data_IF_662491534434
#
_entry.id   IF_662491534434
#
_cell.length_a   1.000
_cell.length_b   1.000
_cell.length_c   1.000
_cell.angle_alpha   90.00
_cell.angle_beta   90.00
_cell.angle_gamma   90.00
#
_symmetry.space_group_name_H-M   'P 1'
#
loop_
_entity.id
_entity.type
_entity.pdbx_description
1 polymer ?
#
# COMPACT_ATOMS: atom_id res chain seq x y z
N UNK A 1 -30.46 7.29 -27.58
CA UNK A 1 -31.11 6.05 -27.88
C UNK A 1 -29.41 5.65 -28.88
N UNK A 2 -28.77 6.75 -28.49
CA UNK A 2 -27.39 6.17 -28.87
C UNK A 2 -25.93 5.38 -28.09
N UNK A 3 -25.80 5.17 -26.88
CA UNK A 3 -25.25 4.71 -26.14
C UNK A 3 -25.08 3.34 -25.58
N UNK A 4 -26.11 2.66 -26.01
CA UNK A 4 -26.50 0.90 -25.99
C UNK A 4 -25.73 0.26 -26.63
N UNK A 5 -25.29 0.40 -28.05
CA UNK A 5 -24.61 -0.04 -29.21
C UNK A 5 -23.12 -0.12 -28.61
N UNK A 6 -21.96 0.18 -28.28
CA UNK A 6 -20.96 0.77 -27.57
C UNK A 6 -20.35 -0.84 -26.66
N UNK A 7 -21.70 -1.51 -26.06
CA UNK A 7 -20.87 -2.23 -25.14
C UNK A 7 -21.40 -3.78 -25.51
N UNK A 8 -21.79 -3.82 -27.10
CA UNK A 8 -21.74 -5.20 -27.25
C UNK A 8 -20.46 -5.49 -28.55
N UNK A 9 -19.84 -4.47 -28.65
CA UNK A 9 -18.62 -4.88 -29.93
C UNK A 9 -17.66 -5.82 -29.14
N UNK A 10 -16.84 -6.02 -28.41
CA UNK A 10 -15.69 -6.56 -27.47
C UNK A 10 -15.79 -7.88 -27.35
N UNK A 11 -16.97 -8.60 -27.22
CA UNK A 11 -16.92 -9.46 -27.06
C UNK A 11 -16.39 -11.07 -28.12
N UNK A 12 -15.25 -11.32 -28.11
CA UNK A 12 -14.81 -12.60 -28.22
C UNK A 12 -13.94 -12.41 -29.52
N UNK A 13 -12.82 -11.51 -29.60
CA UNK A 13 -11.74 -11.22 -30.48
C UNK A 13 -10.76 -12.01 -30.14
N UNK A 14 -10.35 -12.03 -29.09
CA UNK A 14 -9.39 -12.92 -28.41
C UNK A 14 -9.41 -14.22 -28.75
N UNK A 15 -10.71 -14.77 -28.24
CA UNK A 15 -11.44 -16.33 -28.80
C UNK A 15 -10.96 -16.28 -30.32
N UNK A 16 -11.50 -15.65 -31.15
CA UNK A 16 -11.41 -15.82 -32.61
C UNK A 16 -9.93 -15.67 -33.48
N UNK A 17 -8.84 -15.09 -32.12
CA UNK A 17 -7.59 -15.08 -32.96
C UNK A 17 -6.62 -16.15 -32.66
N UNK A 18 -7.56 -17.15 -31.79
CA UNK A 18 -6.62 -18.35 -30.77
C UNK A 18 -6.79 -19.68 -32.31
N UNK A 19 -5.23 -20.43 -32.18
CA UNK A 19 -5.13 -21.21 -33.20
C UNK A 19 -6.13 -22.23 -32.99
N UNK A 20 -7.29 -22.87 -34.20
CA UNK A 20 -7.55 -23.93 -33.31
C UNK A 20 -7.51 -25.12 -33.14
N UNK A 21 -6.22 -25.36 -33.47
CA UNK A 21 -5.03 -26.71 -33.73
C UNK A 21 -4.45 -26.94 -32.16
N UNK A 22 -4.85 -26.09 -31.61
CA UNK A 22 -3.66 -25.57 -30.16
C UNK A 22 -4.66 -26.95 -29.09
N UNK A 23 -3.41 -28.10 -28.41
CA UNK A 23 -3.79 -28.80 -28.04
C UNK A 23 -4.20 -28.44 -26.51
N UNK A 24 -4.06 -27.00 -26.00
CA UNK A 24 -4.62 -26.62 -24.68
C UNK A 24 -6.60 -26.20 -24.86
N UNK A 25 -6.57 -26.45 -26.28
CA UNK A 25 -7.93 -26.23 -26.59
C UNK A 25 -8.93 -27.31 -26.74
N UNK A 26 -8.70 -27.92 -26.68
CA UNK A 26 -8.73 -29.99 -27.54
C UNK A 26 -10.07 -30.03 -25.77
N UNK A 27 -10.10 -29.23 -24.71
CA UNK A 27 -11.19 -29.92 -23.82
C UNK A 27 -12.46 -28.69 -23.67
N UNK A 28 -13.38 -29.44 -24.30
CA UNK A 28 -14.61 -28.78 -25.12
C UNK A 28 -15.41 -27.81 -23.24
N UNK A 29 -14.99 -29.04 -22.23
CA UNK A 29 -15.92 -28.48 -20.92
C UNK A 29 -15.46 -26.58 -20.52
N UNK A 30 -14.12 -26.74 -20.95
CA UNK A 30 -13.36 -25.77 -20.52
C UNK A 30 -13.74 -24.27 -21.31
N UNK A 31 -14.32 -24.81 -22.92
CA UNK A 31 -14.56 -23.53 -23.43
C UNK A 31 -14.91 -21.92 -23.59
N UNK A 32 -16.49 -22.44 -22.80
CA UNK A 32 -17.04 -21.34 -22.27
C UNK A 32 -16.56 -20.54 -21.68
N UNK A 33 -15.77 -21.28 -20.13
CA UNK A 33 -15.13 -20.49 -19.35
C UNK A 33 -13.29 -19.87 -19.85
N UNK A 34 -13.19 -20.67 -20.95
CA UNK A 34 -11.89 -19.97 -21.77
C UNK A 34 -12.45 -18.63 -22.24
N UNK A 35 -13.38 -18.43 -22.75
CA UNK A 35 -13.91 -17.92 -23.75
C UNK A 35 -14.49 -16.69 -22.75
N UNK A 36 -14.86 -16.61 -21.07
CA UNK A 36 -15.23 -15.71 -20.57
C UNK A 36 -14.28 -14.92 -20.21
N UNK A 37 -13.21 -15.60 -19.51
CA UNK A 37 -11.73 -15.02 -19.39
C UNK A 37 -11.01 -14.56 -20.32
N UNK A 38 -11.10 -15.06 -21.67
CA UNK A 38 -10.67 -13.60 -22.74
C UNK A 38 -11.41 -12.47 -22.87
N UNK A 39 -12.73 -12.74 -22.61
CA UNK A 39 -13.51 -11.59 -23.04
C UNK A 39 -13.46 -10.65 -21.62
N UNK A 40 -12.85 -11.19 -20.03
CA UNK A 40 -12.23 -10.09 -19.42
C UNK A 40 -11.02 -8.77 -19.58
N UNK A 41 -10.45 -9.17 -21.08
CA UNK A 41 -9.03 -8.71 -21.43
C UNK A 41 -9.56 -7.76 -22.51
N UNK A 42 -10.58 -7.95 -23.46
CA UNK A 42 -11.03 -7.66 -24.61
C UNK A 42 -10.93 -5.86 -24.36
N UNK A 43 -11.76 -5.88 -23.12
CA UNK A 43 -12.62 -4.39 -23.44
C UNK A 43 -11.65 -3.37 -23.87
N UNK A 44 -9.98 -3.40 -23.13
CA UNK A 44 -9.18 -2.43 -23.43
C UNK A 44 -7.90 -3.04 -23.93
N UNK A 45 -8.01 -3.93 -25.02
CA UNK A 45 -6.55 -3.76 -25.90
C UNK A 45 -7.07 -2.99 -27.57
N UNK A 46 -8.47 -2.94 -28.09
CA UNK A 46 -8.69 -2.56 -29.13
C UNK A 46 -8.12 -1.54 -29.78
N UNK A 47 -7.59 -0.52 -28.88
CA UNK A 47 -6.94 0.64 -29.20
C UNK A 47 -5.27 0.40 -29.24
N UNK A 48 -5.02 -0.29 -28.68
CA UNK A 48 -3.16 -0.68 -28.75
C UNK A 48 -3.04 -1.31 -29.70
N UNK A 49 -2.89 -2.58 -29.79
CA UNK A 49 -2.23 -3.47 -30.26
C UNK A 49 -2.91 -3.75 -31.96
N UNK A 50 -2.16 -4.31 -32.77
CA UNK A 50 -2.41 -4.51 -33.98
C UNK A 50 -2.85 -5.99 -33.95
N UNK A 51 -2.89 -6.76 -35.34
CA UNK A 51 -3.57 -8.08 -35.00
C UNK A 51 -2.32 -9.28 -34.88
N UNK A 52 -1.51 -8.70 -35.23
CA UNK A 52 0.03 -10.30 -34.74
C UNK A 52 0.09 -10.04 -33.27
N UNK A 53 0.28 -8.82 -32.79
CA UNK A 53 0.82 -8.85 -31.15
C UNK A 53 -0.80 -9.56 -30.62
N UNK A 54 -2.07 -8.71 -31.17
CA UNK A 54 -3.61 -9.64 -29.79
C UNK A 54 -3.24 -11.28 -30.41
N UNK A 55 -2.99 -11.99 -31.80
CA UNK A 55 -3.03 -13.29 -31.73
C UNK A 55 -1.60 -13.64 -30.62
N UNK A 56 -0.29 -13.12 -30.51
CA UNK A 56 0.30 -13.87 -29.79
C UNK A 56 -0.14 -13.27 -28.10
N UNK A 57 -0.71 -12.62 -27.82
CA UNK A 57 -1.00 -12.42 -26.60
C UNK A 57 -2.26 -13.51 -25.69
N UNK A 58 -3.15 -13.68 -27.13
CA UNK A 58 -4.22 -14.33 -27.10
C UNK A 58 -3.63 -15.88 -26.74
N UNK A 59 -2.62 -16.36 -27.00
CA UNK A 59 -1.58 -17.75 -27.21
C UNK A 59 -0.78 -17.32 -25.59
N UNK A 60 -0.23 -16.27 -25.50
CA UNK A 60 0.56 -16.24 -24.24
C UNK A 60 -1.15 -16.39 -22.95
N UNK A 61 -2.09 -15.95 -23.10
CA UNK A 61 -2.85 -15.98 -21.97
C UNK A 61 -3.55 -17.73 -22.28
N UNK A 62 -3.43 -18.17 -22.73
CA UNK A 62 -3.67 -19.33 -22.48
C UNK A 62 -2.63 -20.46 -21.41
N UNK A 63 -1.68 -20.09 -21.35
CA UNK A 63 -0.57 -20.58 -20.08
C UNK A 63 -1.31 -19.88 -19.05
N UNK A 64 -1.60 -18.52 -19.06
CA UNK A 64 -2.08 -17.62 -17.56
C UNK A 64 -3.61 -18.30 -17.38
N UNK A 65 -4.30 -18.81 -18.48
CA UNK A 65 -5.46 -19.27 -18.32
C UNK A 65 -5.77 -21.22 -17.08
N UNK A 66 -4.25 -21.78 -17.74
CA UNK A 66 -4.12 -22.53 -17.53
C UNK A 66 -3.55 -22.63 -15.67
N UNK A 67 -2.66 -21.78 -15.45
CA UNK A 67 -2.70 -21.04 -13.97
C UNK A 67 -4.36 -20.79 -12.98
N UNK A 68 -5.06 -20.27 -13.85
CA UNK A 68 -6.36 -20.14 -13.27
C UNK A 68 -7.16 -21.27 -13.13
N UNK A 69 -6.99 -22.56 -14.11
CA UNK A 69 -7.84 -23.45 -13.63
C UNK A 69 -7.90 -24.15 -12.61
N UNK A 70 -6.88 -23.87 -11.56
CA UNK A 70 -6.91 -24.99 -10.09
C UNK A 70 -6.21 -23.86 -8.99
N UNK A 71 -6.95 -23.58 -8.21
CA UNK A 71 -6.97 -22.84 -7.01
C UNK A 71 -7.40 -22.74 -5.70
N UNK A 72 -6.73 -23.35 -4.88
CA UNK A 72 -6.89 -23.17 -3.60
C UNK A 72 -7.86 -21.58 -2.84
N UNK A 73 -8.45 -21.39 -1.88
CA UNK A 73 -8.78 -20.60 -1.10
C UNK A 73 -7.74 -19.43 -0.49
N UNK A 74 -7.31 -18.41 -1.13
CA UNK A 74 -6.41 -17.42 -0.62
C UNK A 74 -5.19 -17.99 -1.35
N UNK A 75 -5.02 -18.87 -1.50
CA UNK A 75 -3.96 -19.38 -2.64
C UNK A 75 -3.11 -18.13 -3.25
N UNK A 76 -1.84 -17.72 -3.40
CA UNK A 76 -1.35 -16.74 -4.73
C UNK A 76 -0.71 -18.25 -5.17
N UNK A 77 -1.07 -17.75 -6.66
CA UNK A 77 -0.03 -19.11 -7.82
C UNK A 77 0.58 -17.77 -8.37
N UNK A 78 1.93 -18.21 -9.07
CA UNK A 78 2.68 -17.45 -9.49
C UNK A 78 3.43 -18.18 -10.72
N UNK A 79 3.77 -17.82 -11.81
CA UNK A 79 4.21 -18.73 -13.01
C UNK A 79 5.07 -17.73 -13.42
N UNK A 80 6.33 -18.45 -13.93
CA UNK A 80 7.65 -17.73 -15.08
C UNK A 80 7.68 -19.10 -16.23
N UNK A 81 7.50 -18.04 -17.00
CA UNK A 81 7.99 -18.98 -18.66
C UNK A 81 8.36 -17.96 -19.49
N UNK A 82 8.90 -18.95 -20.41
CA UNK A 82 9.61 -18.31 -21.96
C UNK A 82 9.02 -19.18 -22.95
N UNK A 83 8.54 -18.57 -23.94
CA UNK A 83 8.36 -18.51 -25.12
C UNK A 83 9.57 -19.70 -25.75
N UNK A 84 9.43 -21.30 -25.65
CA UNK A 84 10.68 -21.80 -26.27
C UNK A 84 11.00 -21.49 -27.98
N UNK A 85 9.91 -20.79 -28.42
CA UNK A 85 10.36 -20.94 -29.97
C UNK A 85 11.05 -19.08 -30.53
N UNK A 86 11.12 -18.26 -29.22
CA UNK A 86 11.90 -17.09 -29.57
C UNK A 86 13.37 -17.59 -29.57
N UNK A 87 13.92 -16.77 -30.32
CA UNK A 87 15.08 -16.74 -30.69
C UNK A 87 16.15 -15.92 -29.48
N UNK A 88 17.78 -16.40 -28.89
CA UNK A 88 18.31 -16.70 -27.93
C UNK A 88 18.72 -14.97 -27.51
N UNK A 89 18.55 -14.18 -28.85
CA UNK A 89 18.84 -12.65 -28.17
C UNK A 89 17.31 -11.87 -27.87
N UNK A 90 16.12 -12.06 -27.50
CA UNK A 90 14.82 -11.49 -27.65
C UNK A 90 13.87 -12.14 -26.89
N UNK A 91 14.15 -13.23 -25.88
CA UNK A 91 13.65 -13.94 -25.12
C UNK A 91 13.10 -13.07 -23.86
N UNK A 92 11.62 -12.33 -24.00
CA UNK A 92 10.76 -12.14 -23.34
C UNK A 92 10.44 -13.11 -22.07
N UNK A 93 9.92 -12.76 -20.80
CA UNK A 93 9.74 -13.96 -19.48
C UNK A 93 8.54 -13.24 -19.28
N UNK A 94 7.57 -14.22 -19.14
CA UNK A 94 6.44 -14.03 -18.78
C UNK A 94 6.17 -14.37 -17.20
N UNK A 95 5.66 -13.25 -16.51
CA UNK A 95 5.37 -13.99 -15.04
C UNK A 95 3.97 -13.46 -15.10
N UNK A 96 3.02 -14.36 -14.59
CA UNK A 96 1.66 -14.30 -14.36
C UNK A 96 1.33 -14.80 -12.43
N UNK A 97 0.06 -13.91 -12.28
CA UNK A 97 -0.13 -13.91 -11.02
C UNK A 97 -1.37 -13.73 -11.04
N UNK A 98 -2.25 -14.85 -10.20
CA UNK A 98 -3.40 -15.39 -9.88
C UNK A 98 -3.88 -15.25 -8.18
N UNK A 99 -4.64 -14.90 -7.54
CA UNK A 99 -5.00 -14.99 -6.67
C UNK A 99 -6.06 -13.77 -6.23
N UNK A 100 -6.52 -13.39 -5.27
CA UNK A 100 -8.06 -13.33 -4.53
C UNK A 100 -7.96 -11.68 -5.37
N UNK A 101 -8.82 -11.11 -5.72
CA UNK A 101 -8.80 -9.48 -6.30
C UNK A 101 -8.84 -8.37 -4.80
N UNK A 102 -7.37 -7.72 -4.47
CA UNK A 102 -7.75 -6.78 -3.47
C UNK A 102 -6.67 -5.92 -3.71
N UNK A 103 -6.44 -4.59 -2.83
CA UNK A 103 -5.40 -3.51 -3.05
C UNK A 103 -3.88 -4.29 -2.68
N UNK A 104 -3.06 -3.71 -3.68
CA UNK A 104 -1.73 -3.31 -3.51
C UNK A 104 -1.03 -4.76 -4.39
N UNK A 105 -1.45 -5.88 -5.05
CA UNK A 105 -1.11 -6.75 -6.12
C UNK A 105 0.05 -6.28 -7.29
N UNK A 106 -0.55 -5.68 -7.53
CA UNK A 106 -0.22 -5.15 -9.23
C UNK A 106 1.12 -4.05 -8.64
N UNK A 107 1.16 -3.08 -8.07
CA UNK A 107 2.04 -2.29 -7.74
C UNK A 107 3.42 -3.08 -6.81
N UNK A 108 2.70 -3.87 -5.98
CA UNK A 108 3.29 -5.07 -5.16
C UNK A 108 4.08 -5.91 -6.13
N UNK A 109 4.13 -6.60 -7.23
CA UNK A 109 4.85 -7.21 -8.38
C UNK A 109 5.71 -6.45 -9.02
N UNK A 110 5.33 -4.86 -9.44
CA UNK A 110 5.84 -4.15 -9.99
C UNK A 110 7.11 -3.46 -9.46
N UNK A 111 7.25 -3.44 -8.09
CA UNK A 111 8.12 -2.99 -7.27
C UNK A 111 9.05 -4.13 -6.87
N UNK A 112 8.50 -5.55 -6.97
CA UNK A 112 9.46 -6.52 -7.19
C UNK A 112 10.94 -6.77 -8.27
N UNK A 113 10.12 -6.38 -9.50
CA UNK A 113 10.38 -6.46 -10.77
C UNK A 113 11.58 -5.27 -11.12
N UNK A 114 11.20 -4.06 -10.56
CA UNK A 114 11.86 -3.13 -10.21
C UNK A 114 13.19 -2.92 -9.83
N UNK A 115 13.12 -3.67 -8.44
CA UNK A 115 13.79 -3.84 -7.36
C UNK A 115 15.27 -4.94 -7.80
N UNK A 116 14.65 -5.67 -8.76
CA UNK A 116 15.85 -6.73 -9.72
C UNK A 116 16.33 -5.99 -10.63
N UNK A 117 15.86 -4.77 -10.76
CA UNK A 117 16.46 -4.21 -12.17
C UNK A 117 15.54 -4.82 -13.54
N UNK A 118 15.04 -5.33 -13.35
CA UNK A 118 14.60 -5.62 -14.26
C UNK A 118 13.25 -5.09 -15.18
N UNK A 119 12.92 -4.64 -16.45
CA UNK A 119 12.12 -4.01 -16.97
C UNK A 119 10.84 -4.75 -17.47
N UNK A 120 9.82 -4.00 -17.02
CA UNK A 120 8.29 -4.73 -18.06
C UNK A 120 7.94 -3.96 -18.83
N UNK A 121 7.88 -4.77 -19.90
CA UNK A 121 7.41 -4.38 -20.84
C UNK A 121 6.04 -3.99 -21.13
N UNK A 122 5.51 -5.09 -20.85
CA UNK A 122 3.83 -4.73 -20.94
C UNK A 122 3.02 -5.97 -20.06
N UNK A 123 1.97 -5.27 -19.49
CA UNK A 123 1.35 -5.93 -18.25
C UNK A 123 0.04 -5.69 -18.67
N UNK A 124 -0.85 -6.87 -18.31
CA UNK A 124 -2.40 -6.77 -18.59
C UNK A 124 -2.90 -7.89 -17.40
N UNK A 125 -4.01 -7.07 -17.11
CA UNK A 125 -4.70 -7.05 -15.71
C UNK A 125 -6.10 -7.40 -16.15
N UNK A 126 -7.27 -8.25 -15.11
CA UNK A 126 -8.38 -8.61 -15.57
C UNK A 126 -8.89 -9.18 -14.06
N UNK A 127 -10.05 -8.56 -13.81
CA UNK A 127 -10.58 -9.10 -12.57
C UNK A 127 -11.47 -10.15 -13.60
N UNK A 128 -12.02 -10.96 -12.89
CA UNK A 128 -12.82 -12.44 -12.96
C UNK A 128 -13.33 -13.10 -11.61
N UNK A 129 -15.04 -12.98 -11.45
CA UNK A 129 -15.72 -13.24 -10.57
C UNK A 129 -15.99 -14.79 -10.98
N UNK A 130 -15.00 -15.57 -10.33
CA UNK A 130 -15.06 -17.15 -10.11
C UNK A 130 -15.51 -17.97 -9.49
N UNK A 131 -15.99 -19.02 -10.22
CA UNK A 131 -17.23 -20.10 -9.26
C UNK A 131 -16.00 -20.98 -9.04
N UNK A 132 -15.60 -21.85 -7.98
CA UNK A 132 -14.76 -22.55 -7.51
C UNK A 132 -15.47 -23.76 -6.86
N UNK A 133 -15.00 -25.00 -6.97
CA UNK A 133 -15.85 -26.23 -6.27
C UNK A 133 -14.58 -26.42 -5.48
N UNK A 134 -15.05 -27.27 -4.55
CA UNK A 134 -14.28 -27.39 -3.07
C UNK A 134 -12.66 -27.85 -3.36
N UNK A 135 -12.67 -28.40 -4.12
CA UNK A 135 -10.78 -28.93 -4.36
C UNK A 135 -10.66 -27.69 -5.74
N UNK A 136 -11.07 -26.63 -5.52
CA UNK A 136 -10.12 -25.40 -6.34
C UNK A 136 -10.04 -25.30 -7.25
N UNK A 137 -11.22 -25.96 -8.40
CA UNK A 137 -11.30 -26.28 -10.22
C UNK A 137 -12.33 -24.97 -9.69
N UNK A 138 -11.70 -24.62 -11.36
CA UNK A 138 -13.04 -23.62 -11.61
C UNK A 138 -14.24 -23.80 -12.64
N UNK A 139 -15.36 -23.75 -12.26
CA UNK A 139 -16.53 -23.88 -12.86
C UNK A 139 -17.47 -22.87 -13.31
N UNK A 140 -17.29 -21.79 -13.48
CA UNK A 140 -17.85 -20.60 -13.99
C UNK A 140 -16.97 -19.91 -13.61
N UNK A 141 -17.76 -18.38 -14.59
CA UNK A 141 -16.97 -17.17 -14.10
C UNK A 141 -18.62 -16.53 -14.67
N UNK A 142 -18.93 -16.09 -13.33
CA UNK A 142 -20.03 -15.66 -13.01
C UNK A 142 -20.37 -14.22 -11.63
N UNK A 143 -20.45 -13.14 -11.99
CA UNK A 143 -20.21 -12.12 -10.78
C UNK A 143 -21.81 -12.41 -10.18
N UNK A 144 -22.90 -13.08 -11.01
CA UNK A 144 -24.50 -12.81 -9.92
C UNK A 144 -24.20 -14.39 -9.12
N UNK A 145 -23.41 -15.08 -9.35
CA UNK A 145 -23.40 -16.32 -8.07
C UNK A 145 -23.01 -16.05 -6.74
N UNK A 146 -23.96 -16.48 -6.21
CA UNK A 146 -23.98 -16.24 -4.46
C UNK A 146 -22.18 -16.59 -4.01
N UNK A 147 -21.62 -17.64 -4.79
CA UNK A 147 -20.27 -18.19 -4.02
C UNK A 147 -19.09 -17.88 -5.03
N UNK A 148 -19.44 -17.27 -5.91
CA UNK A 148 -18.38 -16.49 -7.23
C UNK A 148 -17.36 -15.44 -5.67
N UNK A 149 -16.16 -15.56 -6.10
CA UNK A 149 -14.88 -14.76 -5.24
C UNK A 149 -14.55 -13.74 -6.75
N UNK A 150 -14.36 -12.58 -6.92
CA UNK A 150 -13.34 -11.75 -7.28
C UNK A 150 -11.80 -12.32 -6.99
N UNK A 151 -11.23 -12.52 -8.34
CA UNK A 151 -10.00 -12.78 -8.16
C UNK A 151 -9.29 -12.20 -9.97
N UNK A 152 -8.03 -11.76 -9.14
CA UNK A 152 -7.12 -11.19 -10.34
C UNK A 152 -6.39 -12.03 -10.85
N UNK A 153 -5.93 -11.50 -12.35
CA UNK A 153 -4.80 -12.50 -13.10
C UNK A 153 -4.10 -11.41 -13.78
N UNK A 154 -3.31 -11.62 -13.70
CA UNK A 154 -2.06 -10.03 -14.05
C UNK A 154 -1.05 -11.26 -14.96
N UNK A 155 -0.61 -10.51 -15.97
CA UNK A 155 -0.15 -10.90 -16.90
C UNK A 155 1.41 -9.80 -17.44
N UNK A 156 2.61 -10.21 -16.84
CA UNK A 156 3.30 -9.02 -17.08
C UNK A 156 4.80 -10.04 -18.20
N UNK A 157 4.78 -9.19 -19.13
CA UNK A 157 6.24 -9.54 -20.00
C UNK A 157 7.12 -8.80 -19.66
N UNK A 158 8.55 -9.27 -18.71
CA UNK A 158 9.21 -8.98 -18.30
C UNK A 158 10.66 -8.91 -19.73
N UNK A 159 11.72 -8.29 -19.75
CA UNK A 159 12.53 -8.23 -20.41
C UNK A 159 13.85 -8.67 -20.31
N UNK A 160 14.52 -9.91 -20.36
CA UNK A 160 14.91 -11.06 -20.47
C UNK A 160 15.59 -10.95 -19.31
N UNK A 161 15.52 -11.82 -18.54
CA UNK A 161 16.63 -12.75 -17.37
C UNK A 161 17.19 -13.63 -17.28
N UNK A 162 18.47 -12.88 -16.72
CA UNK A 162 20.36 -13.89 -17.54
C UNK A 162 19.94 -15.03 -16.25
N UNK A 163 18.98 -15.71 -15.65
CA UNK A 163 19.78 -16.73 -14.78
C UNK A 163 18.87 -17.54 -14.45
N UNK A 164 18.58 -18.72 -13.78
CA UNK A 164 17.54 -19.94 -13.53
C UNK A 164 17.38 -19.39 -11.95
N UNK A 165 18.40 -18.83 -11.27
CA UNK A 165 18.47 -18.89 -10.00
C UNK A 165 17.85 -17.30 -9.20
N UNK A 166 17.45 -16.87 -10.21
CA UNK A 166 17.04 -15.52 -10.04
C UNK A 166 15.19 -15.88 -10.21
N UNK A 167 14.38 -16.90 -11.35
CA UNK A 167 13.06 -17.06 -11.30
C UNK A 167 12.87 -17.15 -10.45
N UNK A 168 13.62 -18.09 -9.15
CA UNK A 168 13.28 -19.23 -7.98
C UNK A 168 13.19 -18.26 -6.93
N UNK A 169 14.08 -16.75 -6.97
CA UNK A 169 14.19 -15.93 -6.14
C UNK A 169 12.71 -15.02 -6.33
N UNK A 170 12.59 -14.50 -7.27
CA UNK A 170 11.47 -13.79 -7.90
C UNK A 170 10.45 -14.57 -7.57
N UNK A 171 9.86 -15.50 -7.67
CA UNK A 171 8.88 -16.09 -7.50
C UNK A 171 8.23 -16.79 -6.04
N UNK A 172 9.31 -17.26 -5.10
CA UNK A 172 9.09 -16.60 -3.97
C UNK A 172 8.82 -15.22 -3.18
N UNK A 173 10.09 -14.21 -3.92
CA UNK A 173 9.53 -13.20 -3.14
C UNK A 173 8.27 -12.08 -3.32
N UNK A 174 7.34 -12.79 -4.52
CA UNK A 174 6.15 -12.53 -5.67
C UNK A 174 5.01 -13.41 -3.99
N UNK A 175 5.02 -14.41 -4.04
CA UNK A 175 4.67 -15.18 -2.79
C UNK A 175 4.58 -14.60 -1.61
N UNK A 176 5.90 -14.22 -1.51
CA UNK A 176 5.76 -14.04 0.23
C UNK A 176 5.13 -12.64 0.51
N UNK A 177 5.39 -11.53 -0.52
CA UNK A 177 5.29 -10.08 -0.46
C UNK A 177 3.51 -10.15 -0.55
N UNK A 178 3.36 -10.82 -1.59
CA UNK A 178 1.95 -11.12 -1.56
C UNK A 178 1.06 -11.39 -0.54
N UNK A 179 1.68 -12.73 -0.04
CA UNK A 179 0.88 -12.61 0.94
C UNK A 179 1.07 -11.95 2.45
N UNK A 180 2.03 -10.87 2.32
CA UNK A 180 2.01 -10.08 2.99
C UNK A 180 0.96 -9.25 3.12
N UNK A 181 0.84 -8.48 1.79
CA UNK A 181 -0.28 -7.94 1.13
C UNK A 181 -1.65 -8.50 1.83
N UNK A 182 -1.83 -9.74 1.72
CA UNK A 182 -3.02 -9.98 2.28
C UNK A 182 -3.57 -10.22 3.09
N UNK A 183 -2.42 -10.46 3.89
CA UNK A 183 -2.43 -10.13 5.68
C UNK A 183 -2.91 -8.59 6.07
N UNK A 184 -2.30 -7.60 5.59
CA UNK A 184 -2.33 -6.20 5.84
C UNK A 184 -4.13 -5.39 5.62
N UNK A 185 -4.27 -6.35 4.04
CA UNK A 185 -5.79 -5.98 3.54
C UNK A 185 -6.72 -6.89 4.48
N UNK A 186 -6.30 -7.90 4.97
CA UNK A 186 -7.43 -8.75 6.24
C UNK A 186 -7.32 -8.17 7.29
N UNK A 187 -6.71 -7.89 7.68
CA UNK A 187 -6.51 -6.91 9.30
C UNK A 187 -6.58 -5.36 9.30
N UNK A 188 -7.06 -4.63 8.19
CA UNK A 188 -6.92 -3.42 7.84
C UNK A 188 -8.13 -2.89 8.68
N UNK A 189 -9.34 -3.60 8.72
CA UNK A 189 -10.44 -3.21 9.54
C UNK A 189 -10.31 -3.21 11.09
N UNK A 190 -9.71 -3.84 11.32
CA UNK A 190 -9.27 -4.34 12.46
C UNK A 190 -8.02 -3.45 13.61
N UNK A 191 -6.83 -3.12 12.47
CA UNK A 191 -6.28 -1.90 12.74
C UNK A 191 -6.81 -0.66 12.83
N UNK A 192 -8.06 -0.59 12.32
CA UNK A 192 -8.39 0.98 11.80
C UNK A 192 -9.61 0.97 13.59
N UNK A 193 -9.87 0.01 13.67
CA UNK A 193 -10.68 -0.48 15.20
C UNK A 193 -9.76 -0.25 15.99
N UNK A 194 -8.26 -0.75 16.32
CA UNK A 194 -7.75 -0.40 17.82
C UNK A 194 -7.49 1.42 17.50
N UNK A 195 -7.17 1.90 16.21
CA UNK A 195 -6.82 3.06 16.55
C UNK A 195 -8.03 3.46 16.77
N UNK A 196 -9.57 3.50 16.80
CA UNK A 196 -10.76 4.39 17.16
C UNK A 196 -11.05 4.14 18.14
N UNK A 197 -10.34 2.89 18.81
CA UNK A 197 -10.50 2.91 20.40
C UNK A 197 -9.57 3.23 21.23
N UNK A 198 -8.11 3.59 20.83
CA UNK A 198 -6.77 4.28 21.14
C UNK A 198 -7.64 6.01 21.23
N UNK A 199 -8.07 6.25 20.13
CA UNK A 199 -8.81 8.22 19.77
C UNK A 199 -10.03 8.13 21.31
N UNK A 200 -11.05 7.01 21.59
CA UNK A 200 -11.68 6.94 22.35
C UNK A 200 -11.37 6.83 24.12
N UNK A 201 -10.41 6.52 24.14
CA UNK A 201 -9.61 6.33 25.40
C UNK A 201 -9.23 7.66 25.50
N UNK A 202 -8.17 8.67 24.82
CA UNK A 202 -7.84 9.84 24.96
C UNK A 202 -8.39 10.98 25.14
N UNK A 203 -10.05 10.57 24.28
CA UNK A 203 -10.86 11.42 25.01
C UNK A 203 -11.84 11.13 26.14
N UNK A 204 -11.57 9.84 26.97
CA UNK A 204 -12.29 10.07 27.82
C UNK A 204 -11.60 10.15 29.04
N UNK A 205 -10.15 10.65 29.05
CA UNK A 205 -8.89 10.63 30.30
C UNK A 205 -8.70 12.69 29.72
N UNK A 206 -9.65 12.82 29.16
CA UNK A 206 -9.27 14.52 28.99
C UNK A 206 -9.49 15.41 30.38
N UNK A 207 -10.23 14.85 30.84
CA UNK A 207 -11.08 15.42 31.97
C UNK A 207 -10.18 16.05 33.45
N UNK A 208 -8.35 15.80 32.88
CA UNK A 208 -7.79 16.14 33.43
C UNK A 208 -6.35 16.35 33.19
N UNK A 209 -6.38 16.65 31.65
CA UNK A 209 -5.23 16.62 30.82
C UNK A 209 -4.93 18.29 30.11
N UNK A 210 -4.00 18.87 30.05
CA UNK A 210 -4.38 20.32 29.00
C UNK A 210 -5.11 19.82 27.98
N UNK A 211 -6.38 20.66 27.58
CA UNK A 211 -6.86 20.54 26.22
C UNK A 211 -6.87 20.33 25.21
N UNK A 212 -5.72 21.14 24.99
CA UNK A 212 -4.88 20.89 23.57
C UNK A 212 -3.67 20.01 23.28
N UNK A 213 -2.77 19.50 24.18
CA UNK A 213 -2.26 17.99 23.71
C UNK A 213 -3.33 17.00 23.36
N UNK A 214 -4.13 16.89 24.26
CA UNK A 214 -5.34 15.53 24.20
C UNK A 214 -5.95 15.96 22.20
N UNK A 215 -6.09 16.77 22.02
CA UNK A 215 -6.68 17.16 20.90
C UNK A 215 -5.88 17.32 19.66
N UNK A 216 -4.44 17.68 19.62
CA UNK A 216 -4.22 17.19 18.51
C UNK A 216 -3.69 15.62 18.00
N UNK A 217 -3.23 14.96 19.11
CA UNK A 217 -2.72 13.34 19.36
C UNK A 217 -4.66 12.67 18.20
N UNK A 218 -5.44 13.21 19.29
CA UNK A 218 -6.65 12.25 18.56
C UNK A 218 -7.03 13.46 17.06
N UNK A 219 -6.63 14.79 16.58
CA UNK A 219 -6.60 14.91 15.53
C UNK A 219 -6.07 14.39 14.48
N UNK A 220 -4.61 14.13 14.46
CA UNK A 220 -3.75 13.35 14.01
C UNK A 220 -4.09 11.59 13.93
N UNK A 221 -4.41 10.57 14.94
CA UNK A 221 -5.11 9.95 14.69
C UNK A 221 -6.37 9.48 13.32
N UNK A 222 -7.46 10.48 13.83
CA UNK A 222 -9.02 11.15 13.18
C UNK A 222 -7.84 10.84 11.48
N UNK A 223 -6.86 11.70 11.87
CA UNK A 223 -6.53 12.29 9.99
C UNK A 223 -5.91 11.05 9.51
N UNK A 224 -4.79 10.25 10.04
CA UNK A 224 -4.19 8.83 9.56
C UNK A 224 -5.47 7.35 8.90
N UNK A 225 -6.79 7.83 9.97
CA UNK A 225 -8.01 6.65 8.97
C UNK A 225 -8.63 7.12 8.42
N UNK A 226 -8.53 8.55 8.38
CA UNK A 226 -9.52 9.28 7.39
C UNK A 226 -8.60 9.15 5.58
N UNK A 227 -8.04 7.84 5.71
CA UNK A 227 -7.32 7.49 3.64
C UNK A 227 -6.16 8.65 3.44
N UNK A 228 -5.39 8.77 4.89
CA UNK A 228 -4.20 9.47 4.82
C UNK A 228 -3.17 8.71 4.59
N UNK A 229 -3.39 7.34 4.99
CA UNK A 229 -2.30 6.42 5.72
C UNK A 229 -2.61 5.18 5.59
N UNK A 230 -1.45 4.55 4.63
CA UNK A 230 -1.78 2.82 4.16
C UNK A 230 -1.03 2.31 5.48
N UNK A 231 -2.09 1.52 6.52
CA UNK A 231 -1.39 1.10 7.63
C UNK A 231 -0.78 -0.27 6.73
N UNK A 232 0.32 -0.86 7.49
CA UNK A 232 0.89 -2.11 7.27
C UNK A 232 0.90 -3.02 8.51
N UNK A 233 1.01 -2.19 9.79
CA UNK A 233 0.54 -2.72 10.67
C UNK A 233 0.40 -2.10 11.93
N UNK A 234 -0.28 -2.71 13.03
CA UNK A 234 -0.55 -1.66 14.57
C UNK A 234 -0.41 -2.91 15.64
N UNK A 235 0.57 -2.43 16.78
CA UNK A 235 0.95 -3.17 17.57
C UNK A 235 0.63 -2.52 18.88
N UNK A 236 -0.01 -3.02 20.24
CA UNK A 236 -0.43 -2.39 21.03
C UNK A 236 0.72 -3.00 22.39
N UNK A 237 1.24 -2.21 22.69
CA UNK A 237 2.41 -2.39 23.88
C UNK A 237 1.78 -1.62 25.40
N UNK A 238 1.80 -2.33 26.16
CA UNK A 238 1.22 -2.35 27.78
C UNK A 238 2.43 -2.45 28.60
N UNK A 239 2.50 -1.89 29.76
CA UNK A 239 3.36 -1.24 30.76
C UNK A 239 2.37 -1.50 32.04
N UNK A 240 3.00 -1.95 33.45
CA UNK A 240 2.04 -1.60 34.95
C UNK A 240 3.28 -0.41 35.33
N UNK A 241 2.41 0.57 35.78
CA UNK A 241 2.86 1.91 36.22
C UNK A 241 3.84 2.83 35.60
N UNK A 242 3.80 2.51 34.35
CA UNK A 242 5.30 2.97 33.72
C UNK A 242 6.44 2.12 33.92
N UNK A 243 7.04 1.07 34.38
CA UNK A 243 7.58 0.35 34.60
C UNK A 243 7.70 -0.67 33.35
N UNK A 244 8.76 0.20 32.27
CA UNK A 244 9.44 -0.20 30.75
C UNK A 244 9.68 -1.89 30.90
N UNK A 245 10.18 -2.16 32.32
CA UNK A 245 10.90 -3.63 32.53
C UNK A 245 9.94 -4.72 32.38
N UNK A 246 8.19 -4.04 32.56
CA UNK A 246 6.81 -4.74 32.38
C UNK A 246 6.38 -4.86 30.67
N UNK A 247 7.21 -4.05 30.13
CA UNK A 247 6.55 -3.92 28.52
C UNK A 247 6.07 -5.00 28.21
N UNK A 248 4.57 -4.89 27.55
CA UNK A 248 4.76 -6.73 26.40
C UNK A 248 4.23 -6.11 25.56
N UNK A 249 3.69 -6.77 24.10
CA UNK A 249 3.11 -6.29 23.33
C UNK A 249 1.57 -7.54 23.32
N UNK A 250 0.51 -6.82 23.88
CA UNK A 250 -0.84 -7.56 24.31
C UNK A 250 -1.58 -7.50 22.82
N UNK A 251 -0.95 -7.04 21.53
CA UNK A 251 -1.77 -6.73 20.36
C UNK A 251 -0.85 -6.80 18.90
N UNK A 252 -0.96 -7.49 17.85
CA UNK A 252 0.03 -7.53 16.73
C UNK A 252 -1.19 -7.54 15.46
N UNK A 253 -1.38 -6.93 15.13
CA UNK A 253 -2.13 -6.98 13.46
C UNK A 253 -1.40 -6.56 11.77
N UNK A 254 -1.30 -6.94 11.52
CA UNK A 254 -0.92 -6.71 9.83
C UNK A 254 0.50 -7.40 9.65
N UNK A 255 1.39 -6.67 9.13
CA UNK A 255 2.58 -7.55 8.87
C UNK A 255 3.94 -7.21 10.17
N UNK A 256 4.75 -8.14 10.68
CA UNK A 256 5.67 -7.45 11.39
C UNK A 256 6.33 -6.34 11.08
N UNK A 257 7.04 -5.53 12.16
CA UNK A 257 8.03 -4.74 11.60
C UNK A 257 9.41 -5.53 11.43
N UNK A 258 10.00 -5.41 10.03
CA UNK A 258 10.89 -6.33 9.58
C UNK A 258 12.29 -6.54 10.07
N UNK A 259 12.91 -4.85 10.50
CA UNK A 259 13.98 -4.38 10.76
C UNK A 259 14.54 -4.16 11.95
N UNK A 260 15.31 -4.83 12.84
CA UNK A 260 15.56 -4.58 14.11
C UNK A 260 16.35 -3.29 14.74
N UNK A 261 16.47 -2.36 13.70
CA UNK A 261 16.65 -1.25 13.71
C UNK A 261 15.71 -0.04 14.22
N UNK A 262 14.17 -0.68 13.14
CA UNK A 262 13.44 -0.23 13.29
C UNK A 262 12.25 -0.70 14.55
N UNK A 263 12.87 -1.54 15.15
CA UNK A 263 12.44 -2.00 16.77
C UNK A 263 12.74 -1.30 17.65
N UNK A 264 14.67 -1.02 17.53
CA UNK A 264 15.27 -0.26 18.72
C UNK A 264 14.59 1.51 18.54
N UNK A 265 14.16 2.07 17.31
CA UNK A 265 13.33 3.61 17.59
C UNK A 265 12.38 3.40 17.79
N UNK A 266 11.30 2.26 17.39
CA UNK A 266 10.34 2.04 18.11
C UNK A 266 10.52 2.01 20.25
N UNK A 267 11.25 1.41 20.48
CA UNK A 267 11.69 1.64 21.80
C UNK A 267 11.62 2.58 22.27
N UNK A 268 13.16 3.27 21.64
CA UNK A 268 13.30 5.22 22.28
C UNK A 268 12.39 5.75 22.03
N UNK A 269 11.14 5.65 21.40
CA UNK A 269 10.22 6.57 21.31
C UNK A 269 9.03 5.91 22.41
N UNK A 270 8.92 4.48 22.74
CA UNK A 270 8.32 4.35 24.31
C UNK A 270 9.15 5.32 25.31
N UNK A 271 10.44 4.96 25.30
CA UNK A 271 10.93 5.48 26.43
C UNK A 271 10.77 7.02 26.89
N UNK A 272 10.63 7.98 25.70
CA UNK A 272 10.99 9.33 25.32
C UNK A 272 9.21 9.48 25.60
N UNK A 273 8.43 8.73 25.71
CA UNK A 273 6.78 8.81 25.64
C UNK A 273 6.47 8.60 27.46
N UNK A 274 7.45 7.79 27.90
CA UNK A 274 6.94 7.44 29.79
C UNK A 274 8.03 8.03 29.93
N UNK A 275 8.95 9.27 29.89
CA UNK A 275 9.83 9.52 30.66
C UNK A 275 9.27 11.15 31.03
N UNK A 276 9.63 12.09 31.84
CA UNK A 276 9.34 12.60 32.57
C UNK A 276 8.68 13.91 32.18
N UNK A 277 9.40 14.04 30.85
CA UNK A 277 8.84 15.21 30.06
C UNK A 277 8.23 14.75 28.64
N UNK A 278 7.77 13.95 28.63
CA UNK A 278 6.82 13.34 27.27
C UNK A 278 6.59 14.86 26.38
N UNK A 279 7.08 14.67 24.77
CA UNK A 279 6.22 15.43 24.34
C UNK A 279 4.43 15.70 24.52
N UNK A 280 4.46 17.11 24.35
CA UNK A 280 3.02 17.54 25.03
C UNK A 280 1.60 16.40 23.84
N UNK A 281 2.20 16.33 23.00
CA UNK A 281 1.18 15.43 22.16
C UNK A 281 1.10 14.25 22.17
N UNK A 282 1.65 13.20 23.12
CA UNK A 282 2.08 12.07 23.59
C UNK A 282 2.22 11.15 22.16
N UNK A 283 2.86 11.70 21.20
CA UNK A 283 2.88 10.98 19.54
C UNK A 283 5.08 11.32 19.57
N UNK A 284 5.20 10.07 19.08
CA UNK A 284 6.64 10.61 18.19
C UNK A 284 6.40 9.89 17.30
N UNK A 285 6.86 10.26 15.92
CA UNK A 285 7.11 10.07 14.80
C UNK A 285 7.99 10.28 14.25
N UNK A 286 8.69 9.06 13.35
CA UNK A 286 9.85 8.81 12.56
C UNK A 286 10.05 7.80 11.52
N UNK A 287 10.94 8.08 10.44
CA UNK A 287 11.28 7.11 9.58
C UNK A 287 11.85 6.32 9.76
N UNK A 288 11.50 4.78 9.37
CA UNK A 288 12.17 3.76 9.61
C UNK A 288 13.73 3.59 8.71
N UNK A 289 14.50 2.87 9.27
CA UNK A 289 15.18 2.25 8.40
C UNK A 289 15.04 1.30 6.99
N UNK A 290 13.96 0.29 7.05
CA UNK A 290 13.62 -0.49 6.51
C UNK A 290 12.55 0.57 5.57
N UNK A 291 12.89 -0.23 4.37
CA UNK A 291 11.73 -0.13 3.04
C UNK A 291 10.29 -1.10 2.72
N UNK A 292 9.73 -0.63 2.67
CA UNK A 292 8.08 -1.32 2.11
C UNK A 292 8.79 -2.23 1.48
N UNK A 293 7.73 -2.83 1.68
CA UNK A 293 7.70 -4.66 1.02
C UNK A 293 7.11 -5.12 -0.05
N UNK A 294 5.65 -3.64 0.41
CA UNK A 294 4.27 -3.96 -0.36
C UNK A 294 4.32 -2.53 -0.61
N UNK A 295 3.28 -2.80 -1.65
CA UNK A 295 2.56 -1.08 -2.55
C UNK A 295 3.57 -0.56 -3.24
N UNK A 296 4.23 0.32 -2.86
CA UNK A 296 5.34 1.12 -3.47
C UNK A 296 6.74 1.06 -2.40
N UNK A 297 8.05 1.03 -2.91
CA UNK A 297 8.51 1.87 -2.74
C UNK A 297 8.81 3.02 -2.09
N UNK A 298 9.56 2.98 -0.69
CA UNK A 298 9.76 4.24 0.03
C UNK A 298 9.93 3.57 1.82
N UNK A 299 11.04 4.58 2.41
CA UNK A 299 10.80 4.24 3.79
C UNK A 299 9.56 4.23 4.70
N UNK A 300 9.47 3.40 5.43
CA UNK A 300 7.89 3.24 6.47
C UNK A 300 8.36 4.16 7.43
N UNK A 301 6.81 4.78 7.49
CA UNK A 301 6.72 5.71 8.66
C UNK A 301 5.85 4.91 9.65
N UNK A 302 6.76 5.64 11.19
CA UNK A 302 6.63 5.17 11.72
C UNK A 302 5.42 6.22 12.76
N UNK A 303 4.44 6.21 13.79
CA UNK A 303 3.91 6.33 14.84
C UNK A 303 3.81 6.21 16.29
N UNK A 304 4.53 6.15 17.30
CA UNK A 304 4.21 5.82 18.60
C UNK A 304 3.62 6.80 19.55
N UNK A 305 2.36 6.44 19.70
CA UNK A 305 0.94 7.06 20.70
C UNK A 305 1.04 6.59 21.75
N UNK A 306 0.91 7.18 23.18
CA UNK A 306 0.88 7.46 24.68
C UNK A 306 -0.42 7.44 24.44
N UNK A 307 -1.41 6.43 24.99
CA UNK A 307 -2.42 5.94 25.82
C UNK A 307 -2.54 6.38 27.02
N UNK A 308 -3.45 7.52 27.85
CA UNK A 308 -3.51 7.52 29.16
C UNK A 308 -3.77 6.75 29.75
N UNK A 309 -3.30 6.72 31.05
CA UNK A 309 -3.07 5.37 31.89
C UNK A 309 -4.63 5.13 32.68
N UNK A 310 -5.28 3.71 32.57
CA UNK A 310 -6.24 3.27 33.06
C UNK A 310 -5.47 2.07 33.85
N UNK A 311 -5.98 1.85 35.48
CA UNK A 311 -5.93 1.60 36.30
C UNK A 311 -4.25 0.54 36.34
N UNK A 312 -3.81 1.53 36.57
CA UNK A 312 -2.35 1.98 36.46
C UNK A 312 -1.65 1.14 35.17
N UNK A 313 -2.03 0.82 34.39
CA UNK A 313 -1.51 -0.15 32.88
C UNK A 313 -1.40 1.80 32.41
N UNK A 314 -0.51 1.72 31.35
CA UNK A 314 0.06 2.69 30.32
C UNK A 314 -0.12 1.74 28.95
N UNK A 315 -0.57 2.27 28.17
CA UNK A 315 -0.63 1.83 26.90
C UNK A 315 0.43 2.66 25.59
N UNK A 316 0.61 1.84 24.59
CA UNK A 316 1.47 2.35 24.01
C UNK A 316 0.74 1.99 22.65
N UNK A 317 0.13 2.83 21.37
CA UNK A 317 0.12 2.03 20.18
C UNK A 317 1.07 2.31 19.23
N UNK A 318 2.08 1.19 18.57
CA UNK A 318 2.53 1.10 17.49
C UNK A 318 2.24 1.65 16.15
N UNK A 319 2.22 2.18 15.15
CA UNK A 319 1.68 2.44 14.07
C UNK A 319 2.45 2.35 12.77
N UNK A 320 2.29 1.65 11.85
CA UNK A 320 3.79 2.30 10.40
C UNK A 320 2.78 1.59 9.04
N UNK A 321 3.61 2.17 8.25
CA UNK A 321 3.20 2.05 6.76
C UNK A 321 3.66 3.29 6.02
N UNK A 322 2.52 3.75 4.95
CA UNK A 322 2.87 4.97 4.35
C UNK A 322 2.00 5.77 4.40
N UNK A 323 2.15 7.20 3.65
CA UNK A 323 1.42 8.14 3.13
C UNK A 323 0.80 7.75 2.30
N UNK A 324 -0.54 8.40 2.09
CA UNK A 324 -1.46 8.06 0.75
C UNK A 324 -1.12 9.12 0.10
N UNK A 325 -0.79 9.17 -1.25
CA UNK A 325 -1.10 10.28 -2.19
C UNK A 325 -1.65 11.55 -1.61
N UNK A 326 -2.79 11.46 -1.20
CA UNK A 326 -3.59 12.23 -0.20
C UNK A 326 -3.10 13.05 0.54
N UNK A 327 -2.17 12.27 1.93
CA UNK A 327 -1.73 12.81 2.23
C UNK A 327 -0.69 13.70 2.15
N UNK A 328 -0.02 13.14 1.18
CA UNK A 328 1.34 13.90 0.40
C UNK A 328 0.86 15.09 -0.14
N UNK A 329 -0.36 15.55 -0.71
CA UNK A 329 -1.03 16.13 -1.44
C UNK A 329 -1.11 17.84 -0.14
N UNK A 330 -1.94 17.03 1.05
CA UNK A 330 -2.65 18.16 1.89
C UNK A 330 -1.60 19.34 2.51
N UNK A 331 -1.49 20.47 2.43
CA UNK A 331 -1.13 21.28 2.99
C UNK A 331 -0.29 21.28 4.48
N UNK A 332 0.56 21.11 4.68
CA UNK A 332 1.18 20.67 6.26
C UNK A 332 0.16 21.94 7.12
N UNK A 333 -0.04 23.38 6.88
CA UNK A 333 -1.17 23.51 7.65
C UNK A 333 -2.08 23.65 8.05
N UNK A 334 -2.57 22.54 7.29
CA UNK A 334 -4.02 21.28 7.29
C UNK A 334 -3.93 20.18 8.12
N UNK A 335 -2.59 19.25 8.20
CA UNK A 335 -2.35 18.70 9.01
C UNK A 335 -2.21 18.28 10.73
N UNK A 336 -3.55 18.26 11.29
CA UNK A 336 -3.35 18.56 12.53
C UNK A 336 -2.14 18.67 13.76
N UNK A 337 -0.83 17.23 13.66
CA UNK A 337 -0.03 17.60 14.41
C UNK A 337 1.08 18.36 13.59
N UNK A 338 1.45 18.23 12.57
CA UNK A 338 2.36 19.36 11.56
C UNK A 338 2.38 20.94 11.99
N UNK A 339 0.69 21.38 12.06
CA UNK A 339 -0.08 22.48 12.26
C UNK A 339 0.74 23.54 13.56
N UNK A 340 0.75 22.38 14.70
CA UNK A 340 1.38 22.70 15.76
C UNK A 340 2.71 23.99 15.60
N UNK A 341 3.44 22.58 15.09
CA UNK A 341 4.85 23.32 14.91
C UNK A 341 4.92 24.62 13.88
N UNK A 342 4.43 24.31 12.79
CA UNK A 342 4.01 26.00 12.41
C UNK A 342 3.38 26.95 13.04
N UNK A 343 2.73 26.99 14.06
CA UNK A 343 2.06 27.92 15.13
C UNK A 343 3.48 28.07 16.57
N UNK A 344 3.69 27.07 16.64
CA UNK A 344 5.20 27.62 17.44
C UNK A 344 6.05 28.40 17.02
N UNK A 345 6.51 28.36 15.57
CA UNK A 345 7.18 28.97 14.52
C UNK A 345 6.69 30.93 14.76
N UNK A 346 5.60 30.78 14.37
CA UNK A 346 4.59 31.95 14.22
C UNK A 346 4.67 32.44 15.81
N UNK A 347 4.36 32.11 16.38
CA UNK A 347 4.20 32.32 18.12
C UNK A 347 5.60 32.91 18.81
N UNK A 348 6.91 32.10 18.28
CA UNK A 348 7.99 32.86 18.51
C UNK A 348 9.03 34.02 17.84
N UNK A 349 8.29 34.27 16.91
CA UNK A 349 8.61 35.17 16.12
C UNK A 349 7.41 36.28 16.30
N UNK A 350 6.49 36.48 17.34
CA UNK A 350 5.14 36.51 17.49
C UNK A 350 4.24 37.75 16.28
N UNK A 351 4.22 36.66 15.32
CA UNK A 351 3.64 37.23 13.89
C UNK A 351 2.43 36.96 14.22
N UNK A 352 1.14 38.34 13.70
CA UNK A 352 0.01 38.29 13.81
C UNK A 352 -0.47 37.38 12.44
N UNK A 353 -1.73 37.09 13.39
CA UNK A 353 -2.58 35.81 12.37
C UNK A 353 -3.05 36.57 11.19
N UNK A 354 -3.18 36.43 9.70
CA UNK A 354 -3.89 36.92 8.78
C UNK A 354 -2.73 38.06 7.93
N UNK A 355 -1.91 38.39 8.92
CA UNK A 355 -0.73 39.15 7.80
C UNK A 355 -0.08 38.93 7.00
N UNK A 356 0.07 39.87 5.64
CA UNK A 356 1.48 39.70 4.76
C UNK A 356 2.49 38.60 5.46
N UNK A 357 3.13 39.03 6.41
CA UNK A 357 4.19 38.13 7.12
C UNK A 357 3.83 36.69 7.42
N UNK A 358 2.49 36.41 7.92
CA UNK A 358 1.93 35.49 8.14
C UNK A 358 1.60 34.57 6.96
N UNK A 359 1.15 34.86 5.85
CA UNK A 359 0.97 34.25 4.68
C UNK A 359 1.91 34.06 4.10
N UNK A 360 3.40 34.56 4.02
CA UNK A 360 4.30 34.30 3.99
C UNK A 360 4.78 33.17 4.38
N UNK A 361 4.97 33.07 5.87
CA UNK A 361 5.79 31.64 6.97
C UNK A 361 4.42 31.11 6.22
N UNK A 362 3.34 30.79 5.74
CA UNK A 362 2.29 29.47 5.70
C UNK A 362 2.65 29.03 4.65
N UNK A 363 3.08 30.08 3.63
CA UNK A 363 3.22 29.46 1.98
C UNK A 363 4.47 28.75 2.15
N UNK A 364 5.45 29.18 2.80
CA UNK A 364 7.14 28.90 2.94
C UNK A 364 7.18 27.55 3.70
N UNK A 365 6.09 27.54 4.67
CA UNK A 365 5.84 25.82 5.20
C UNK A 365 5.17 24.92 4.30
N UNK A 366 4.17 25.36 3.51
CA UNK A 366 3.48 24.28 2.63
C UNK A 366 3.72 23.98 1.35
N UNK A 367 5.49 24.37 1.06
CA UNK A 367 6.47 24.32 0.20
C UNK A 367 7.35 23.10 0.95
N UNK A 368 7.33 22.73 2.10
CA UNK A 368 8.34 21.99 2.59
C UNK A 368 7.31 20.36 2.56
N UNK A 369 7.89 19.18 2.03
CA UNK A 369 8.00 17.73 1.69
C UNK A 369 7.01 17.75 3.33
N UNK A 370 6.04 16.83 3.22
CA UNK A 370 4.81 16.57 4.62
C UNK A 370 5.99 16.00 5.30
N UNK A 371 6.37 14.62 4.72
CA UNK A 371 7.57 13.56 5.49
C UNK A 371 8.38 14.57 6.04
N UNK A 372 9.35 15.24 5.97
CA UNK A 372 10.30 16.35 6.79
C UNK A 372 9.53 16.91 8.00
N UNK A 373 8.27 17.37 7.54
CA UNK A 373 7.33 18.53 8.49
C UNK A 373 6.57 17.61 9.60
N UNK A 374 7.15 16.08 9.38
CA UNK A 374 6.41 14.63 10.66
C UNK A 374 7.70 14.96 11.12
N UNK A 375 8.84 14.62 11.17
CA UNK A 375 9.92 14.67 11.35
C UNK A 375 11.09 15.66 12.17
N UNK A 376 11.10 16.98 11.41
CA UNK A 376 11.83 17.85 11.94
C UNK A 376 11.23 18.38 13.25
N UNK A 377 12.14 18.92 13.86
CA UNK A 377 12.08 20.37 14.98
C UNK A 377 10.88 21.59 14.44
N UNK A 378 10.46 22.29 15.26
CA UNK A 378 10.10 23.39 14.98
C UNK A 378 11.02 24.57 14.69
N UNK A 379 12.58 24.29 15.61
CA UNK A 379 13.87 24.89 15.31
C UNK A 379 14.11 24.39 13.77
N UNK A 380 13.78 23.59 13.03
CA UNK A 380 14.45 22.98 11.77
C UNK A 380 13.65 23.85 10.63
N UNK A 381 12.23 23.34 11.26
CA UNK A 381 11.28 23.98 10.05
C UNK A 381 11.50 25.48 10.23
N UNK A 382 11.73 26.19 10.78
CA UNK A 382 12.10 27.42 11.43
C UNK A 382 13.29 28.36 10.19
N UNK A 383 14.88 27.32 10.00
CA UNK A 383 15.58 27.48 9.63
C UNK A 383 15.72 27.05 8.38
N UNK A 384 14.66 25.91 7.80
CA UNK A 384 14.58 26.03 6.53
C UNK A 384 13.58 27.05 5.90
N UNK A 385 12.55 27.29 6.52
CA UNK A 385 11.71 28.96 6.17
C UNK A 385 12.44 30.34 5.86
N UNK A 386 13.33 30.01 6.77
CA UNK A 386 14.08 31.54 6.84
C UNK A 386 14.89 31.26 5.62
N UNK A 387 15.97 30.08 5.10
CA UNK A 387 16.47 29.83 4.10
C UNK A 387 15.43 30.03 2.57
N UNK A 388 14.26 29.63 3.07
CA UNK A 388 13.75 29.75 1.26
C UNK A 388 13.45 31.30 1.06
N UNK A 389 12.73 32.51 2.47
CA UNK A 389 13.02 33.68 2.28
C UNK A 389 14.13 34.59 2.03
N UNK A 390 15.72 33.93 2.09
CA UNK A 390 16.83 34.38 1.93
C UNK A 390 16.49 34.32 0.54
N UNK A 391 16.82 32.91 0.04
CA UNK A 391 16.63 32.49 -1.25
C UNK A 391 16.01 33.92 -2.61
N UNK A 392 14.26 33.52 -1.83
CA UNK A 392 13.57 34.50 -2.82
C UNK A 392 13.91 36.14 -2.66
N UNK A 393 14.42 36.63 -1.95
CA UNK A 393 14.83 38.16 -1.65
C UNK A 393 16.98 37.86 -2.41
N UNK A 394 16.99 36.76 -3.03
CA UNK A 394 18.44 37.24 -3.32
C UNK A 394 17.76 37.29 -5.18
N UNK A 395 16.66 36.85 -5.04
CA UNK A 395 16.26 37.32 -6.86
C UNK A 395 15.59 38.30 -7.18
N UNK A 396 15.65 39.21 -6.28
CA UNK A 396 14.98 40.75 -6.33
C UNK A 396 16.25 41.48 -6.31
#
# INVERSE_FOLDING_TARGET
MLEDDKEKKGNGRLVGLLDPSDPRLADVRLAPILRDFLEQYDAVLDELYDEKALRRLAGDLLNTFNLFLKRNKNEVQVSIWSDPEMELDNKSIYLDVVCNDQPFIVDTVEMIIEERGLEVISKHTANASAVRAKDGTIVAIDATAANSREEVVCHFEIASMPVAQMRDDLLRCIEERLSMATTVVKDYKRMKGVIRDSIRAIRRSAAGTPVGDVLGTRSLLDWLIQDHFVFFGVDRWTSEEGDLSTLKIDLSLGVPCLETADEELVMHAVETLSGDSPPRDFVVSFKGMGDSCIHRQGKIDHFVVREPAVDGVIRHIHIWGLFTFKAVQTPGDQIPHVRTKLDDVISKHSIPKGGLRYKAFQNSFNSIPVEFLFQARSSEIEAVIHAIHYVERSKE
#
